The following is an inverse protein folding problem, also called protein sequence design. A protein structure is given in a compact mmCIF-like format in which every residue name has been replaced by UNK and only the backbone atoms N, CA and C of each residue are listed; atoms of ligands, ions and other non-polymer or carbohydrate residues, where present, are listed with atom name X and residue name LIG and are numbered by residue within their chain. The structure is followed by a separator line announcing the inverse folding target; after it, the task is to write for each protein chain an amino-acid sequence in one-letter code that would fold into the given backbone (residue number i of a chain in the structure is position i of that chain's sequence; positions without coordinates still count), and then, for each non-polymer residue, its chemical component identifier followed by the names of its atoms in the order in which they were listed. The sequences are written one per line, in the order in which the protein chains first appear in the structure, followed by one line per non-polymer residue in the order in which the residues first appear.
data_IF_460689011284
#
_entry.id   IF_460689011284
#
_cell.length_a   1.000
_cell.length_b   1.000
_cell.length_c   1.000
_cell.angle_alpha   90.00
_cell.angle_beta   90.00
_cell.angle_gamma   90.00
#
_symmetry.space_group_name_H-M   'P 1'
#
loop_
_entity.id
_entity.type
_entity.pdbx_description
1 polymer ?
#
# COMPACT_ATOMS: atom_id res chain seq x y z
N UNK A 1 -0.16 -37.85 1.64
CA UNK A 1 -0.97 -36.93 1.52
C UNK A 1 -2.28 -36.82 0.77
N UNK A 2 -3.28 -36.81 1.46
CA UNK A 2 -4.49 -37.16 0.32
C UNK A 2 -4.42 -35.81 -0.77
N UNK A 3 -4.59 -36.11 -1.67
CA UNK A 3 -4.65 -34.90 -3.05
C UNK A 3 -5.91 -34.15 -2.83
N UNK A 4 -5.82 -33.06 -1.98
CA UNK A 4 -6.94 -32.14 -2.33
C UNK A 4 -7.31 -31.86 -3.82
N UNK A 5 -8.34 -32.44 -4.28
CA UNK A 5 -8.98 -32.25 -6.09
C UNK A 5 -9.47 -31.08 -5.72
N UNK A 6 -8.34 -30.02 -6.83
CA UNK A 6 -8.78 -28.16 -6.33
C UNK A 6 -10.13 -28.36 -7.64
N UNK A 7 -11.01 -27.84 -6.78
CA UNK A 7 -12.27 -27.47 -7.79
C UNK A 7 -12.12 -26.10 -8.64
N UNK A 8 -12.60 -26.29 -9.97
CA UNK A 8 -12.17 -24.72 -10.85
C UNK A 8 -12.45 -23.41 -10.30
N UNK A 9 -13.19 -23.88 -9.20
CA UNK A 9 -13.56 -22.07 -8.06
C UNK A 9 -12.07 -21.70 -7.26
N UNK A 10 -11.30 -22.73 -7.06
CA UNK A 10 -10.01 -22.26 -6.36
C UNK A 10 -9.05 -22.09 -6.88
N UNK A 11 -8.84 -22.15 -8.24
CA UNK A 11 -7.40 -22.85 -9.04
C UNK A 11 -6.93 -21.59 -8.93
N UNK A 12 -7.27 -20.44 -9.16
CA UNK A 12 -6.82 -19.01 -9.05
C UNK A 12 -6.27 -18.53 -7.91
N UNK A 13 -6.74 -18.64 -6.51
CA UNK A 13 -6.55 -18.30 -5.65
C UNK A 13 -4.96 -19.16 -5.23
N UNK A 14 -5.53 -20.83 -5.49
CA UNK A 14 -4.34 -21.79 -5.01
C UNK A 14 -2.70 -20.90 -6.16
N UNK A 15 -3.28 -20.70 -7.36
CA UNK A 15 -1.95 -20.52 -8.11
C UNK A 15 -1.34 -19.06 -7.19
N UNK A 16 -2.49 -18.03 -7.15
CA UNK A 16 -1.63 -16.78 -7.11
C UNK A 16 -1.24 -17.06 -4.99
N UNK A 17 -1.34 -17.60 -4.52
CA UNK A 17 -0.88 -18.23 -2.84
C UNK A 17 0.73 -18.87 -3.23
N UNK A 18 0.69 -20.17 -4.08
CA UNK A 18 1.91 -20.31 -4.57
C UNK A 18 3.10 -19.41 -5.41
N UNK A 19 2.50 -18.41 -5.96
CA UNK A 19 3.32 -17.59 -6.48
C UNK A 19 4.12 -16.62 -6.07
N UNK A 20 3.28 -16.31 -4.75
CA UNK A 20 4.14 -15.10 -4.18
C UNK A 20 5.26 -15.09 -4.11
N UNK A 21 6.36 -16.20 -3.60
CA UNK A 21 7.60 -15.30 -3.65
C UNK A 21 8.22 -14.81 -5.03
N UNK A 22 7.90 -15.58 -6.07
CA UNK A 22 8.30 -14.95 -7.21
C UNK A 22 7.42 -13.41 -8.23
N UNK A 23 6.51 -13.41 -7.10
CA UNK A 23 5.68 -12.22 -7.22
C UNK A 23 6.66 -11.37 -6.14
N UNK A 24 7.10 -11.44 -5.26
CA UNK A 24 7.75 -10.48 -4.17
C UNK A 24 9.24 -10.39 -4.77
N UNK A 25 9.68 -10.83 -5.43
CA UNK A 25 10.99 -10.33 -6.30
C UNK A 25 10.62 -9.55 -7.06
N UNK A 26 9.93 -10.01 -8.30
CA UNK A 26 9.19 -9.32 -9.81
C UNK A 26 8.87 -7.41 -8.95
N UNK A 27 7.98 -7.47 -7.84
CA UNK A 27 7.69 -6.45 -7.35
C UNK A 27 8.62 -5.61 -6.60
N UNK A 28 9.60 -5.93 -6.00
CA UNK A 28 10.50 -5.42 -5.18
C UNK A 28 11.81 -5.00 -6.23
N UNK A 29 11.78 -5.69 -7.35
CA UNK A 29 13.00 -5.44 -8.30
C UNK A 29 12.64 -4.11 -8.98
N UNK A 30 11.66 -4.05 -9.18
CA UNK A 30 10.94 -2.98 -10.33
C UNK A 30 10.93 -1.88 -9.53
N UNK A 31 10.23 -2.15 -7.91
CA UNK A 31 10.01 -1.18 -7.19
C UNK A 31 11.27 -0.40 -6.72
N UNK A 32 12.18 -1.20 -6.38
CA UNK A 32 13.65 -0.74 -5.40
C UNK A 32 14.34 0.45 -6.41
N UNK A 33 14.06 0.24 -7.80
CA UNK A 33 15.02 1.04 -8.84
C UNK A 33 13.34 2.18 -9.13
N UNK A 34 12.45 2.28 -8.98
CA UNK A 34 11.35 3.20 -9.54
C UNK A 34 11.59 4.76 -9.18
N UNK A 35 11.45 5.55 -9.91
CA UNK A 35 11.29 7.00 -9.24
C UNK A 35 9.98 7.15 -8.78
N UNK A 36 8.99 6.84 -8.50
CA UNK A 36 8.21 6.92 -7.77
C UNK A 36 7.76 6.24 -6.40
N UNK A 37 9.30 5.21 -6.23
CA UNK A 37 9.56 5.19 -4.43
C UNK A 37 10.06 5.95 -4.03
N UNK A 38 10.90 6.90 -4.99
CA UNK A 38 11.80 8.19 -4.63
C UNK A 38 11.46 8.98 -3.97
N UNK A 39 9.96 9.44 -5.39
CA UNK A 39 9.03 10.51 -5.22
C UNK A 39 8.44 10.41 -3.76
N UNK A 40 8.18 9.03 -3.48
CA UNK A 40 7.18 8.59 -2.11
C UNK A 40 8.18 9.14 -1.25
N UNK A 41 9.20 8.55 -0.88
CA UNK A 41 10.43 9.10 0.38
C UNK A 41 10.69 10.41 0.37
N UNK A 42 10.56 11.13 -0.94
CA UNK A 42 11.03 12.58 -0.46
C UNK A 42 9.79 13.43 0.18
N UNK A 43 8.53 12.47 0.53
CA UNK A 43 7.42 13.36 0.73
C UNK A 43 7.20 13.57 2.47
N UNK A 44 8.06 12.46 2.67
CA UNK A 44 8.77 12.19 4.38
C UNK A 44 9.06 13.71 4.96
N UNK A 45 9.03 14.10 5.90
CA UNK A 45 9.15 15.47 6.97
C UNK A 45 8.77 14.80 8.17
N UNK A 46 10.26 15.80 8.96
CA UNK A 46 10.54 15.56 10.35
C UNK A 46 8.81 15.79 11.16
N UNK A 47 8.64 14.90 12.14
CA UNK A 47 7.10 15.52 12.94
C UNK A 47 6.07 15.32 11.74
N UNK A 48 5.89 14.84 10.64
CA UNK A 48 4.71 14.38 10.06
C UNK A 48 4.24 13.22 10.72
N UNK A 49 2.80 13.03 10.30
CA UNK A 49 1.97 11.77 10.90
C UNK A 49 1.69 10.68 9.26
N UNK A 50 2.23 9.63 9.38
CA UNK A 50 2.03 8.93 7.57
C UNK A 50 0.24 8.31 8.03
N UNK A 51 -0.60 8.57 6.65
CA UNK A 51 -2.17 8.01 7.49
C UNK A 51 -1.63 6.99 6.19
N UNK A 52 -2.69 6.05 6.50
CA UNK A 52 -2.86 4.42 5.71
C UNK A 52 -4.20 4.54 5.55
N UNK A 53 -4.64 4.76 4.56
CA UNK A 53 -6.30 5.03 3.54
C UNK A 53 -6.63 3.53 3.22
N UNK A 54 -7.37 2.77 3.75
CA UNK A 54 -7.95 1.67 2.95
C UNK A 54 -9.43 1.45 3.41
N UNK A 55 -10.09 0.58 2.12
CA UNK A 55 -11.09 0.21 2.57
C UNK A 55 -11.04 -2.10 2.81
N UNK A 56 -11.90 -2.19 3.36
CA UNK A 56 -12.09 -3.67 3.60
C UNK A 56 -10.64 -4.44 3.57
N UNK A 57 -10.11 -5.08 3.12
CA UNK A 57 -8.57 -6.01 2.87
C UNK A 57 -7.69 -5.02 2.90
N UNK A 58 -8.17 -3.61 1.86
CA UNK A 58 -7.05 -2.73 2.18
C UNK A 58 -6.73 -1.65 3.64
N UNK A 59 -7.71 -2.08 4.20
CA UNK A 59 -8.14 -1.37 5.40
C UNK A 59 -6.77 -2.23 6.83
N UNK A 60 -6.98 -3.62 6.23
CA UNK A 60 -5.93 -4.26 7.26
C UNK A 60 -5.19 -4.03 7.35
N UNK A 61 -4.57 -4.08 5.66
CA UNK A 61 -3.48 -4.05 5.30
C UNK A 61 -2.67 -2.52 5.89
N UNK A 62 -3.59 -1.44 5.94
CA UNK A 62 -3.17 0.10 6.08
C UNK A 62 -2.69 -0.47 7.96
N UNK A 63 -3.52 -0.80 8.47
CA UNK A 63 -3.47 -1.56 10.09
C UNK A 63 -1.49 -1.93 9.90
N UNK A 64 -1.39 -2.91 8.91
CA UNK A 64 0.10 -3.54 9.08
C UNK A 64 0.86 -3.02 8.86
N UNK A 65 0.62 -2.16 7.91
CA UNK A 65 1.33 -0.88 7.24
C UNK A 65 1.91 0.16 8.28
N UNK A 66 0.67 0.79 9.08
CA UNK A 66 1.29 1.53 10.20
C UNK A 66 1.97 1.25 11.67
N UNK A 67 2.01 -0.23 11.70
CA UNK A 67 2.62 -1.29 12.61
C UNK A 67 3.93 -0.79 12.02
N UNK A 68 4.40 -1.55 10.80
CA UNK A 68 5.34 -1.64 10.61
C UNK A 68 6.28 -0.16 10.35
N UNK A 69 5.32 1.04 10.08
CA UNK A 69 5.96 2.19 9.91
C UNK A 69 5.93 2.65 11.85
N UNK A 70 5.56 2.55 12.41
CA UNK A 70 5.94 2.83 14.07
C UNK A 70 6.86 2.25 14.07
N UNK A 71 7.03 0.52 14.59
CA UNK A 71 8.36 -0.07 14.17
C UNK A 71 9.68 0.56 14.42
N UNK A 72 9.70 1.33 13.03
CA UNK A 72 11.24 1.86 12.20
C UNK A 72 10.57 3.44 13.16
N UNK A 73 9.76 3.99 14.32
CA UNK A 73 9.69 5.19 14.71
C UNK A 73 9.42 6.18 13.98
N UNK A 74 8.47 6.14 12.63
CA UNK A 74 8.03 6.67 11.87
C UNK A 74 6.12 6.77 12.29
N UNK A 75 5.51 8.06 12.78
CA UNK A 75 4.42 7.97 13.46
C UNK A 75 3.68 7.79 11.98
N UNK A 76 2.79 6.93 12.56
CA UNK A 76 1.74 6.20 11.41
C UNK A 76 0.84 5.56 12.12
N UNK A 77 -0.44 6.18 11.90
CA UNK A 77 -1.89 5.04 11.87
C UNK A 77 -2.53 4.77 10.49
N UNK A 78 -3.77 3.65 11.15
CA UNK A 78 -4.27 3.83 9.37
C UNK A 78 -5.51 4.01 10.23
N UNK A 79 -6.33 4.59 8.48
CA UNK A 79 -7.69 5.10 8.60
C UNK A 79 -8.87 4.29 7.90
N UNK A 80 -10.02 4.14 8.00
CA UNK A 80 -10.94 3.74 7.05
C UNK A 80 -11.25 4.48 6.15
N UNK A 81 -11.59 4.38 4.68
CA UNK A 81 -11.45 5.26 3.97
C UNK A 81 -12.77 6.09 4.29
N UNK A 82 -14.16 5.65 4.30
CA UNK A 82 -15.36 5.65 4.86
C UNK A 82 -15.26 6.81 5.92
N UNK A 83 -14.81 6.37 7.13
CA UNK A 83 -14.40 7.35 8.42
C UNK A 83 -14.00 8.39 7.86
N UNK A 84 -12.85 8.58 6.98
CA UNK A 84 -11.78 9.95 6.92
C UNK A 84 -12.84 10.73 5.85
N UNK A 85 -14.09 10.15 4.87
CA UNK A 85 -15.04 10.87 4.58
C UNK A 85 -15.91 11.40 4.98
N UNK A 86 -16.72 10.63 6.09
CA UNK A 86 -17.97 10.68 6.52
C UNK A 86 -17.66 12.27 8.16
N UNK A 87 -16.37 11.47 8.14
CA UNK A 87 -15.61 12.51 9.83
C UNK A 87 -14.37 13.07 9.58
N UNK A 88 -13.92 14.13 8.89
CA UNK A 88 -12.89 13.82 8.37
C UNK A 88 -12.19 15.05 9.73
N UNK A 89 -13.03 15.74 10.10
CA UNK A 89 -12.32 16.49 11.75
C UNK A 89 -12.00 15.09 12.58
N UNK A 90 -12.11 14.65 13.00
CA UNK A 90 -11.88 13.75 13.63
C UNK A 90 -10.50 12.33 13.51
N UNK A 91 -10.35 12.80 11.89
CA UNK A 91 -9.25 11.90 11.39
C UNK A 91 -8.31 12.99 10.99
N UNK A 92 -8.45 14.27 10.62
CA UNK A 92 -7.27 15.60 10.04
C UNK A 92 -7.46 16.23 11.68
N UNK A 93 -6.80 16.05 12.12
CA UNK A 93 -6.47 17.86 13.15
C UNK A 93 -6.15 18.77 12.96
N UNK A 94 -6.54 20.64 13.02
CA UNK A 94 -5.50 21.10 13.02
C UNK A 94 -4.80 21.26 13.54
N UNK A 95 -3.46 21.77 12.45
CA UNK A 95 -2.02 21.98 13.08
C UNK A 95 -0.90 20.69 13.43
N UNK A 96 -1.75 19.59 12.52
CA UNK A 96 -0.71 18.45 12.52
C UNK A 96 -0.57 18.50 10.79
N UNK A 97 0.73 17.60 10.49
CA UNK A 97 1.07 17.88 9.26
C UNK A 97 1.30 15.91 8.94
N UNK A 98 0.39 15.72 7.69
CA UNK A 98 0.27 14.47 7.58
C UNK A 98 0.53 14.28 6.26
N UNK A 99 1.43 12.43 5.75
CA UNK A 99 1.76 11.73 4.76
C UNK A 99 0.59 10.97 4.23
N UNK A 100 -0.49 11.02 3.75
CA UNK A 100 -1.44 10.23 3.34
C UNK A 100 -0.72 8.90 2.53
N UNK A 101 -1.32 7.87 2.56
CA UNK A 101 -0.91 6.35 1.74
C UNK A 101 -2.59 6.08 1.29
N UNK A 102 -3.31 6.26 -0.02
CA UNK A 102 -4.04 5.49 0.02
C UNK A 102 -4.00 4.20 -0.81
N UNK A 103 -4.87 3.21 -0.20
CA UNK A 103 -4.18 1.64 -0.34
C UNK A 103 -5.49 1.10 -1.27
N UNK A 104 -5.36 0.67 -2.30
CA UNK A 104 -6.21 0.27 -3.08
C UNK A 104 -6.10 -0.70 -4.14
N UNK A 105 -5.87 -2.21 -4.54
CA UNK A 105 -5.40 -3.35 -5.02
C UNK A 105 -5.90 -3.31 -6.65
N UNK A 106 -6.93 -2.55 -6.71
CA UNK A 106 -7.85 -2.26 -8.34
C UNK A 106 -7.51 -1.10 -8.85
N UNK A 107 -7.11 -0.15 -7.69
CA UNK A 107 -7.05 1.35 -7.85
C UNK A 107 -8.28 2.06 -8.48
N UNK A 108 -9.68 1.33 -8.07
CA UNK A 108 -11.57 1.78 -8.55
C UNK A 108 -11.59 1.85 -7.57
N UNK A 109 -11.67 1.12 -6.14
CA UNK A 109 -12.47 1.21 -4.88
C UNK A 109 -13.06 3.07 -4.94
N UNK A 110 -14.26 3.15 -5.16
CA UNK A 110 -14.95 4.43 -5.25
C UNK A 110 -14.84 5.50 -3.76
N UNK A 111 -14.57 4.46 -2.56
CA UNK A 111 -14.08 4.92 -1.28
C UNK A 111 -12.73 6.04 -1.12
N UNK A 112 -11.61 4.93 -1.74
CA UNK A 112 -10.63 5.19 -2.20
C UNK A 112 -10.22 6.59 -2.94
N UNK A 113 -10.49 6.20 -4.04
CA UNK A 113 -10.53 7.56 -5.19
C UNK A 113 -11.20 8.83 -4.58
N UNK A 114 -11.90 8.66 -4.30
CA UNK A 114 -12.99 10.22 -3.37
C UNK A 114 -12.11 10.41 -2.12
N UNK A 115 -11.47 9.46 -1.26
CA UNK A 115 -10.82 9.70 -0.03
C UNK A 115 -9.21 10.55 -0.85
N UNK A 116 -8.53 9.97 -1.61
CA UNK A 116 -7.35 10.62 -2.65
C UNK A 116 -7.90 11.98 -3.00
N UNK A 117 -8.81 12.59 -3.69
CA UNK A 117 -9.45 13.22 -3.82
C UNK A 117 -9.60 14.52 -2.97
N UNK A 118 -10.01 14.36 -1.93
CA UNK A 118 -10.20 14.92 -0.40
C UNK A 118 -9.13 15.65 0.06
N UNK A 119 -8.01 14.38 -0.41
CA UNK A 119 -7.23 14.61 0.63
C UNK A 119 -5.96 15.54 -0.11
N UNK A 120 -6.37 15.55 -1.52
CA UNK A 120 -5.28 16.69 -2.76
C UNK A 120 -5.70 17.77 -3.04
N UNK A 121 -7.27 17.53 -2.77
CA UNK A 121 -8.15 18.99 -3.52
C UNK A 121 -8.45 20.00 -2.22
N UNK A 122 -9.09 19.33 -0.91
CA UNK A 122 -9.70 19.73 0.05
C UNK A 122 -8.68 19.91 1.33
N UNK A 123 -8.17 19.58 1.26
CA UNK A 123 -6.75 19.31 2.11
C UNK A 123 -5.55 19.51 2.34
N UNK A 124 -5.47 19.73 0.56
CA UNK A 124 -3.90 20.07 0.06
C UNK A 124 -2.80 19.57 0.25
N UNK A 125 -3.29 17.82 0.40
CA UNK A 125 -2.29 17.18 1.34
C UNK A 125 -1.33 16.39 -0.10
N UNK A 126 0.19 16.20 -0.49
CA UNK A 126 0.50 15.15 -1.08
C UNK A 126 0.29 14.20 -0.80
N UNK A 127 -0.40 13.24 -1.79
CA UNK A 127 -0.69 11.93 -1.64
C UNK A 127 -0.07 11.01 -2.34
N UNK A 128 0.19 9.62 -1.54
CA UNK A 128 0.86 8.67 -1.97
C UNK A 128 -0.60 7.74 -2.13
N UNK A 129 -0.38 7.17 -3.78
CA UNK A 129 -1.35 5.71 -3.89
C UNK A 129 -0.55 4.57 -3.53
N UNK A 130 -0.95 2.90 -3.54
CA UNK A 130 -0.26 1.94 -3.74
C UNK A 130 -1.33 0.91 -4.31
N UNK A 131 -1.08 0.11 -5.63
CA UNK A 131 -2.13 -0.70 -6.51
C UNK A 131 -1.53 -1.38 -7.04
N UNK A 132 -1.96 -2.47 -7.14
CA UNK A 132 -1.79 -3.48 -8.42
C UNK A 132 -1.97 -3.10 -10.03
N UNK A 133 -2.49 -2.28 -9.97
CA UNK A 133 -3.60 -2.52 -11.45
C UNK A 133 -3.00 -0.94 -12.26
N UNK A 134 -3.38 -0.96 -13.58
CA UNK A 134 -2.63 0.37 -14.09
C UNK A 134 -3.53 1.33 -15.30
N UNK A 135 -3.46 2.73 -15.19
CA UNK A 135 -4.59 3.34 -15.94
C UNK A 135 -6.16 3.53 -15.01
N UNK A 136 -5.99 3.64 -13.57
CA UNK A 136 -6.86 2.93 -12.80
C UNK A 136 -7.30 4.36 -12.38
N UNK A 137 -8.91 5.16 -11.94
CA UNK A 137 -9.20 6.35 -11.02
C UNK A 137 -8.55 6.61 -10.25
N UNK A 138 -8.04 6.30 -9.13
CA UNK A 138 -7.02 6.39 -8.36
C UNK A 138 -5.76 7.03 -8.71
N UNK A 139 -4.88 6.52 -9.40
CA UNK A 139 -3.71 6.96 -10.46
C UNK A 139 -3.39 8.56 -10.61
N UNK A 140 -4.80 9.02 -11.58
CA UNK A 140 -4.76 10.23 -12.08
C UNK A 140 -4.63 11.37 -10.87
N UNK A 141 -5.39 10.83 -9.72
CA UNK A 141 -5.59 11.58 -8.33
C UNK A 141 -4.73 11.99 -7.24
N UNK A 142 -3.65 10.97 -7.25
CA UNK A 142 -2.27 10.99 -6.26
C UNK A 142 -1.56 11.66 -6.68
N UNK A 143 -0.98 12.23 -6.33
CA UNK A 143 0.83 13.01 -6.55
C UNK A 143 1.79 12.01 -6.82
N UNK A 144 1.81 10.53 -6.21
CA UNK A 144 2.51 9.55 -6.66
C UNK A 144 1.93 8.33 -6.58
N UNK A 145 2.29 7.25 -7.45
CA UNK A 145 1.47 6.06 -7.07
C UNK A 145 2.40 5.10 -7.22
N UNK A 146 2.91 4.49 -6.69
CA UNK A 146 3.48 2.97 -6.18
C UNK A 146 2.97 2.06 -6.81
N UNK A 147 3.08 1.27 -8.02
CA UNK A 147 2.61 0.17 -8.73
C UNK A 147 3.08 -1.34 -8.86
N UNK A 148 2.46 -1.59 -8.06
CA UNK A 148 3.16 -3.33 -8.25
C UNK A 148 2.28 -4.07 -9.10
N UNK A 149 2.46 -4.23 -10.63
CA UNK A 149 1.63 -4.95 -11.31
C UNK A 149 1.46 -6.31 -11.83
N UNK A 150 3.08 -7.01 -10.98
CA UNK A 150 2.59 -8.25 -11.13
C UNK A 150 2.36 -8.79 -10.06
N UNK A 151 1.42 -8.15 -9.11
CA UNK A 151 0.94 -8.45 -8.00
C UNK A 151 -0.27 -8.53 -8.19
N UNK A 152 -0.90 -8.03 -10.09
CA UNK A 152 -2.07 -8.47 -9.97
C UNK A 152 -3.25 -9.59 -9.96
N UNK A 153 -4.42 -9.87 -9.48
CA UNK A 153 -5.08 -11.11 -9.32
C UNK A 153 -6.19 -11.30 -9.88
N UNK A 154 -6.62 -12.06 -10.81
CA UNK A 154 -7.81 -12.66 -10.65
C UNK A 154 -9.16 -12.70 -9.66
N UNK A 155 -8.56 -13.80 -8.76
CA UNK A 155 -8.98 -13.96 -7.37
C UNK A 155 -9.78 -12.94 -7.01
N UNK A 156 -10.86 -12.99 -6.23
CA UNK A 156 -11.79 -11.70 -5.60
C UNK A 156 -10.87 -11.34 -4.13
N UNK A 157 -10.67 -12.16 -3.60
CA UNK A 157 -9.53 -12.56 -1.91
C UNK A 157 -7.74 -11.91 -2.42
N UNK A 158 -7.69 -11.08 -1.51
CA UNK A 158 -6.44 -10.82 -1.88
C UNK A 158 -5.44 -11.79 -1.44
N UNK A 159 -4.27 -12.49 -2.24
CA UNK A 159 -3.40 -13.02 -1.88
C UNK A 159 -2.15 -12.55 -1.64
N UNK A 160 -1.95 -12.94 -3.30
CA UNK A 160 -0.04 -11.93 -3.33
C UNK A 160 -0.16 -10.89 -3.52
N UNK A 161 -1.29 -10.15 -3.87
CA UNK A 161 -1.04 -8.48 -3.62
C UNK A 161 -1.34 -7.95 -2.70
N UNK A 162 -2.11 -8.50 -1.50
CA UNK A 162 -1.52 -8.42 0.17
C UNK A 162 -0.61 -8.32 0.15
N UNK A 163 0.74 -9.67 0.27
CA UNK A 163 1.45 -9.40 0.59
C UNK A 163 2.77 -8.68 -0.26
N UNK A 164 2.33 -8.74 -1.22
CA UNK A 164 3.09 -7.71 -1.93
C UNK A 164 3.03 -6.10 -2.05
N UNK A 165 1.99 -5.70 -2.11
CA UNK A 165 1.27 -4.03 -0.90
C UNK A 165 2.01 -4.10 0.24
N UNK A 166 2.00 -4.93 0.96
CA UNK A 166 2.89 -4.99 2.42
C UNK A 166 4.01 -4.85 2.57
N UNK A 167 5.03 -5.63 1.76
CA UNK A 167 6.33 -5.62 1.27
C UNK A 167 6.59 -4.54 0.63
N UNK A 168 6.26 -3.82 -0.34
CA UNK A 168 6.26 -2.45 -0.79
C UNK A 168 6.25 -1.59 0.18
N UNK A 169 5.05 -1.33 1.14
CA UNK A 169 5.27 -0.35 2.21
C UNK A 169 6.36 -0.44 3.22
N UNK A 170 6.26 -1.36 3.59
CA UNK A 170 7.66 -1.97 4.09
C UNK A 170 9.19 -1.44 3.83
N UNK A 171 8.89 -1.63 2.02
CA UNK A 171 10.40 -1.27 2.11
C UNK A 171 10.19 0.14 1.70
N UNK A 172 9.27 1.14 1.42
CA UNK A 172 8.72 2.50 1.85
C UNK A 172 9.63 2.83 3.05
N UNK A 173 8.92 2.12 4.68
CA UNK A 173 9.31 2.55 5.40
C UNK A 173 11.00 2.47 5.61
N UNK A 174 11.61 1.35 5.23
CA UNK A 174 13.08 0.95 5.08
C UNK A 174 14.06 2.22 4.84
N UNK A 175 13.42 2.38 3.48
CA UNK A 175 13.89 3.83 2.99
C UNK A 175 13.49 4.86 3.66
N UNK A 176 12.48 5.39 3.98
CA UNK A 176 12.37 6.43 4.97
C UNK A 176 13.15 6.97 5.99
N UNK A 177 13.34 5.65 6.53
CA UNK A 177 13.65 5.50 8.24
C UNK A 177 15.25 5.39 7.75
N UNK A 178 15.80 5.26 6.59
CA UNK A 178 17.26 4.86 6.46
C UNK A 178 17.47 3.47 7.25
N UNK A 179 16.76 2.57 7.58
CA UNK A 179 16.99 1.07 7.91
C UNK A 179 17.75 0.24 6.89
N UNK A 180 18.98 0.58 6.69
CA UNK A 180 19.51 -0.33 5.12
C UNK A 180 19.59 -1.80 5.62
N UNK A 181 19.50 -2.30 7.48
CA UNK A 181 19.65 -3.59 7.31
C UNK A 181 17.98 -4.30 7.10
N UNK A 182 17.17 -3.83 7.15
CA UNK A 182 15.67 -4.14 7.02
C UNK A 182 15.46 -4.10 5.81
N UNK A 183 16.03 -3.47 4.75
CA UNK A 183 15.85 -2.87 3.46
C UNK A 183 16.39 -4.12 2.69
N UNK A 184 18.00 -4.47 3.11
CA UNK A 184 18.21 -5.78 2.75
C UNK A 184 17.61 -7.09 2.61
N UNK A 185 17.02 -7.16 4.11
CA UNK A 185 16.63 -8.17 4.55
C UNK A 185 14.98 -8.55 4.02
N UNK A 186 14.48 -7.19 3.59
CA UNK A 186 12.72 -7.62 2.81
C UNK A 186 13.69 -8.16 1.24
N UNK A 187 14.71 -7.70 0.55
CA UNK A 187 15.54 -8.19 -0.41
C UNK A 187 15.52 -9.13 -0.75
N UNK A 188 15.66 -10.06 0.45
CA UNK A 188 16.46 -11.51 0.33
C UNK A 188 15.17 -12.44 0.69
N UNK A 189 14.36 -11.79 1.32
CA UNK A 189 12.78 -12.41 1.78
C UNK A 189 12.15 -13.63 0.58
N UNK A 190 12.38 -13.20 -0.66
CA UNK A 190 11.82 -13.97 -1.76
C UNK A 190 12.68 -15.35 -2.19
N UNK A 191 13.87 -15.51 -1.73
CA UNK A 191 14.85 -16.46 -1.57
C UNK A 191 14.22 -17.81 -1.20
#
# INVERSE_FOLDING_TARGET
MKSVAITEQGRHTLSEIFSQPQCWNACLAKLASSPELRAAAQLARPGAEWIFVGCGTSYYLAQTAAAAFNDLNLSARAVPASELLMYPGLTLHAGRDYIPVVISRSGRTSEAVRAARMLEKDSNLRTIAITCADGQPLEPVCSVTLKLLDADEQSTVMTRSFTSMLLGLQYLAATVSGNDVFRRALLELPQ
#
